data_IF_306658642576
#
_entry.id   IF_306658642576
#
_cell.length_a   1.000
_cell.length_b   1.000
_cell.length_c   1.000
_cell.angle_alpha   90.00
_cell.angle_beta   90.00
_cell.angle_gamma   90.00
#
_symmetry.space_group_name_H-M   'P 1'
#
loop_
_entity.id
_entity.type
_entity.pdbx_description
1 polymer ?
#
# COMPACT_ATOMS: atom_id res chain seq x y z
N UNK A 1 -30.16 -31.06 -51.08
CA UNK A 1 -29.06 -30.47 -50.97
C UNK A 1 -28.66 -29.16 -49.68
N UNK A 2 -27.81 -30.14 -48.95
CA UNK A 2 -28.10 -29.45 -47.03
C UNK A 2 -26.78 -28.54 -47.20
N UNK A 3 -26.98 -27.27 -47.08
CA UNK A 3 -25.73 -26.26 -46.28
C UNK A 3 -25.86 -26.13 -44.60
N UNK A 4 -25.25 -26.65 -43.82
CA UNK A 4 -25.71 -26.65 -42.39
C UNK A 4 -24.64 -25.29 -42.09
N UNK A 5 -25.32 -24.19 -41.60
CA UNK A 5 -25.22 -23.02 -40.23
C UNK A 5 -24.11 -23.69 -39.68
N UNK A 6 -22.87 -23.07 -39.42
CA UNK A 6 -22.50 -23.62 -37.82
C UNK A 6 -21.68 -22.05 -37.57
N UNK A 7 -21.98 -20.78 -37.81
CA UNK A 7 -20.74 -20.22 -37.23
C UNK A 7 -20.49 -20.23 -35.51
N UNK A 8 -20.00 -21.42 -35.56
CA UNK A 8 -19.38 -20.73 -34.06
C UNK A 8 -18.96 -19.93 -33.23
N UNK A 9 -19.88 -19.56 -32.43
CA UNK A 9 -19.55 -18.56 -31.48
C UNK A 9 -17.97 -18.90 -30.51
N UNK A 10 -17.23 -18.39 -30.58
CA UNK A 10 -15.87 -17.85 -29.92
C UNK A 10 -16.33 -16.77 -29.12
N UNK A 11 -16.96 -17.49 -28.03
CA UNK A 11 -17.52 -16.29 -26.93
C UNK A 11 -16.07 -16.98 -25.94
N UNK A 12 -15.05 -16.52 -26.14
CA UNK A 12 -13.43 -16.08 -25.25
C UNK A 12 -13.92 -16.07 -23.94
N UNK A 13 -14.27 -16.42 -22.77
CA UNK A 13 -14.42 -16.14 -21.21
C UNK A 13 -13.47 -15.28 -21.10
N UNK A 14 -13.36 -13.77 -21.40
CA UNK A 14 -12.61 -12.96 -19.94
C UNK A 14 -12.58 -13.25 -19.03
N UNK A 15 -12.09 -14.07 -18.44
CA UNK A 15 -11.99 -14.34 -16.76
C UNK A 15 -11.35 -12.90 -16.43
N UNK A 16 -12.24 -11.55 -15.71
CA UNK A 16 -11.81 -10.63 -15.55
C UNK A 16 -10.68 -11.21 -13.96
N UNK A 17 -9.60 -11.09 -14.30
CA UNK A 17 -8.99 -11.55 -13.03
C UNK A 17 -8.94 -10.06 -12.50
N UNK A 18 -9.10 -10.45 -11.19
CA UNK A 18 -9.63 -9.37 -9.85
C UNK A 18 -8.32 -9.02 -9.48
N UNK A 19 -7.91 -8.04 -10.03
CA UNK A 19 -6.08 -7.11 -10.14
C UNK A 19 -6.15 -7.11 -8.24
N UNK A 20 -5.22 -8.21 -7.71
CA UNK A 20 -4.43 -7.65 -6.75
C UNK A 20 -2.74 -6.57 -6.83
N UNK A 21 -2.72 -5.54 -6.45
CA UNK A 21 -1.47 -5.35 -6.97
C UNK A 21 -0.70 -4.81 -5.85
N UNK A 22 0.48 -5.41 -5.92
CA UNK A 22 1.66 -5.16 -5.22
C UNK A 22 2.35 -3.66 -5.01
N UNK A 23 2.02 -2.97 -3.50
CA UNK A 23 2.49 -1.80 -3.76
C UNK A 23 3.58 -1.74 -2.43
N UNK A 24 4.13 -0.76 -2.27
CA UNK A 24 5.17 -0.16 -0.85
C UNK A 24 5.32 0.92 -0.77
N UNK A 25 6.04 1.42 -0.22
CA UNK A 25 6.71 2.55 0.12
C UNK A 25 7.34 3.11 -0.59
N UNK A 26 6.99 4.70 -1.24
CA UNK A 26 7.88 5.28 -2.24
C UNK A 26 9.40 5.71 -1.75
N UNK A 27 10.37 5.70 -2.53
CA UNK A 27 11.66 5.70 -2.87
C UNK A 27 11.51 7.57 -2.40
N UNK A 28 12.36 8.07 -1.62
CA UNK A 28 12.86 9.65 -1.19
C UNK A 28 13.23 10.25 -2.11
N UNK A 29 13.32 9.63 -3.61
CA UNK A 29 13.88 10.32 -4.87
C UNK A 29 12.52 10.77 -5.16
N UNK A 30 11.02 10.19 -5.76
CA UNK A 30 9.60 10.15 -6.24
C UNK A 30 9.00 10.99 -4.82
N UNK A 31 9.49 11.58 -3.91
CA UNK A 31 8.18 12.05 -3.21
C UNK A 31 8.87 13.47 -3.50
N UNK A 32 7.65 14.48 -3.34
CA UNK A 32 7.77 15.55 -3.89
C UNK A 32 6.79 16.76 -2.77
N UNK A 33 7.78 17.79 -2.12
CA UNK A 33 7.35 18.92 -1.01
C UNK A 33 5.96 19.69 -1.80
N UNK A 34 4.79 19.77 -1.95
CA UNK A 34 3.97 20.57 -2.71
C UNK A 34 2.98 20.85 -1.40
N UNK A 35 2.22 22.19 -1.69
CA UNK A 35 1.19 22.63 -0.15
C UNK A 35 1.62 22.52 1.14
N UNK A 36 1.76 22.66 1.34
CA UNK A 36 2.87 21.82 2.93
C UNK A 36 2.93 20.58 2.62
N UNK A 37 3.33 19.55 2.20
CA UNK A 37 3.07 18.30 2.19
C UNK A 37 3.94 17.40 1.69
N UNK A 38 4.81 16.28 2.22
CA UNK A 38 5.48 15.26 1.22
C UNK A 38 4.54 14.72 0.86
N UNK A 39 4.50 14.30 -0.87
CA UNK A 39 3.56 13.40 -1.04
C UNK A 39 4.07 12.09 -2.54
N UNK A 40 4.05 11.15 -3.13
CA UNK A 40 4.27 10.83 -3.98
C UNK A 40 3.91 11.30 -5.14
N UNK A 41 4.37 10.87 -6.45
CA UNK A 41 4.33 11.70 -7.67
C UNK A 41 2.45 11.41 -8.00
N UNK A 42 2.42 9.83 -7.54
CA UNK A 42 0.90 9.70 -7.75
C UNK A 42 0.20 9.92 -6.97
N UNK A 43 0.01 10.67 -6.20
CA UNK A 43 -0.36 11.21 -4.66
C UNK A 43 -1.02 10.30 -4.00
N UNK A 44 -0.67 8.81 -3.91
CA UNK A 44 -0.86 7.82 -3.06
C UNK A 44 -0.15 7.73 -2.26
N UNK A 45 0.89 8.86 -1.51
CA UNK A 45 1.39 8.64 0.20
C UNK A 45 1.55 9.89 0.19
N UNK A 46 1.24 10.44 1.13
CA UNK A 46 0.98 11.72 1.52
C UNK A 46 1.58 12.03 3.00
N UNK A 47 2.31 12.59 3.23
CA UNK A 47 2.15 13.57 4.97
C UNK A 47 1.47 14.34 5.30
N UNK A 48 1.13 14.30 7.01
CA UNK A 48 0.42 15.46 7.17
C UNK A 48 1.09 16.94 6.82
N UNK A 49 0.40 18.21 6.92
CA UNK A 49 1.17 19.19 6.48
C UNK A 49 2.17 19.82 7.69
N UNK A 50 3.56 20.09 7.13
CA UNK A 50 4.83 20.16 7.82
C UNK A 50 5.64 21.40 7.50
N UNK A 51 5.77 22.04 8.05
CA UNK A 51 7.01 23.12 7.90
C UNK A 51 8.17 22.56 7.13
N UNK A 52 8.46 22.15 5.53
CA UNK A 52 9.92 21.38 5.24
C UNK A 52 10.97 22.76 5.31
N UNK A 53 11.87 22.51 5.43
CA UNK A 53 12.72 23.40 5.56
C UNK A 53 13.99 22.55 4.44
N UNK A 54 13.75 21.22 4.25
CA UNK A 54 14.51 19.97 3.47
C UNK A 54 13.99 18.87 2.56
N UNK A 55 14.51 18.58 1.41
CA UNK A 55 13.83 16.96 1.20
C UNK A 55 14.01 16.05 2.14
N UNK A 56 13.01 14.69 2.02
CA UNK A 56 13.33 13.83 2.19
C UNK A 56 14.44 12.94 1.45
N UNK A 57 15.45 12.07 2.77
CA UNK A 57 16.28 11.94 2.37
C UNK A 57 16.77 10.46 2.56
N UNK A 58 16.24 9.81 3.88
CA UNK A 58 16.23 8.26 4.03
C UNK A 58 14.81 7.96 4.31
N UNK A 59 14.42 6.76 3.87
CA UNK A 59 14.05 5.62 4.37
C UNK A 59 14.32 4.85 5.37
N UNK A 60 13.54 5.06 6.46
CA UNK A 60 13.77 3.92 7.65
C UNK A 60 12.57 2.79 7.93
N UNK A 61 12.21 2.75 7.44
CA UNK A 61 10.97 1.64 7.33
C UNK A 61 9.53 2.14 7.79
N UNK A 62 8.81 1.03 8.21
CA UNK A 62 6.94 1.11 7.46
C UNK A 62 6.18 0.29 8.93
N UNK A 63 5.55 0.87 8.99
CA UNK A 63 4.14 0.13 9.93
C UNK A 63 3.03 -0.30 9.60
N UNK A 64 2.72 -1.71 9.97
CA UNK A 64 1.38 -2.13 9.45
C UNK A 64 0.60 -2.90 10.27
N UNK A 65 -0.74 -2.34 10.52
CA UNK A 65 -1.52 -2.54 11.44
C UNK A 65 -2.60 -3.94 10.93
N UNK A 66 -2.71 -5.12 11.61
CA UNK A 66 -3.48 -6.03 11.15
C UNK A 66 -4.92 -5.51 11.65
N UNK A 67 -5.80 -5.96 11.10
CA UNK A 67 -7.48 -6.11 11.39
C UNK A 67 -7.68 -6.84 13.12
N UNK A 68 -8.19 -6.89 13.69
CA UNK A 68 -8.30 -7.51 14.86
C UNK A 68 -9.00 -9.06 14.06
N UNK A 69 -7.92 -10.16 14.97
CA UNK A 69 -7.94 -11.62 14.23
C UNK A 69 -7.05 -12.27 12.93
N UNK A 70 -6.97 -10.99 12.54
CA UNK A 70 -6.48 -11.28 10.74
C UNK A 70 -5.40 -11.11 10.81
N UNK A 71 -3.92 -11.16 11.82
CA UNK A 71 -2.12 -11.20 11.50
C UNK A 71 -2.36 -10.22 10.40
N UNK A 72 -1.57 -11.14 9.39
CA UNK A 72 -0.67 -10.38 8.20
C UNK A 72 -1.49 -10.39 6.95
N UNK A 73 -2.22 -11.12 7.24
CA UNK A 73 -3.61 -11.34 6.14
C UNK A 73 -4.72 -10.43 5.65
N UNK A 74 -4.76 -9.25 6.61
CA UNK A 74 -5.78 -8.21 6.37
C UNK A 74 -5.46 -6.84 7.37
N UNK A 75 -5.30 -6.03 6.93
CA UNK A 75 -5.31 -4.72 7.74
C UNK A 75 -4.60 -3.82 6.83
N UNK A 76 -3.84 -2.90 7.13
CA UNK A 76 -3.55 -1.73 6.54
C UNK A 76 -2.26 -1.13 6.86
N UNK A 77 -1.25 -0.60 5.94
CA UNK A 77 -0.10 0.08 6.21
C UNK A 77 -0.13 1.48 6.99
N UNK A 78 0.23 1.87 8.27
CA UNK A 78 -0.22 3.06 8.72
C UNK A 78 0.45 3.75 8.70
N UNK A 79 1.61 3.76 8.23
CA UNK A 79 2.59 4.65 7.64
C UNK A 79 4.16 3.94 7.02
N UNK A 80 4.43 4.73 5.84
CA UNK A 80 5.85 4.92 5.93
C UNK A 80 6.89 5.94 6.45
N UNK A 81 7.84 5.59 7.20
CA UNK A 81 8.50 6.60 8.09
C UNK A 81 9.83 6.82 7.41
N UNK A 82 10.11 8.76 7.32
CA UNK A 82 11.99 8.68 6.58
C UNK A 82 12.11 9.79 7.83
N UNK A 83 13.48 10.16 6.90
CA UNK A 83 14.22 10.79 7.85
C UNK A 83 14.77 11.93 6.77
N UNK A 84 14.10 13.67 6.57
CA UNK A 84 14.57 14.36 6.05
C UNK A 84 15.85 15.03 6.12
N UNK A 85 16.78 15.92 5.23
CA UNK A 85 18.00 15.91 5.28
C UNK A 85 18.14 17.10 6.79
N UNK A 86 17.17 17.83 7.09
CA UNK A 86 17.31 18.01 8.48
C UNK A 86 17.34 17.40 9.71
N UNK A 87 17.11 16.36 9.44
CA UNK A 87 16.65 14.86 10.21
C UNK A 87 15.75 14.89 10.85
N UNK A 88 14.41 15.93 10.14
CA UNK A 88 13.27 15.56 10.51
C UNK A 88 12.73 14.27 10.29
N UNK A 89 11.78 13.64 11.61
CA UNK A 89 11.16 12.54 10.90
C UNK A 89 9.44 12.68 10.25
N UNK A 90 9.26 12.27 9.07
CA UNK A 90 8.14 12.36 8.24
C UNK A 90 7.72 10.84 8.10
N UNK A 91 6.40 11.17 8.63
CA UNK A 91 5.23 10.07 8.00
C UNK A 91 4.92 10.17 6.61
N UNK A 92 4.59 9.46 6.26
CA UNK A 92 3.84 9.73 4.81
C UNK A 92 2.98 8.09 5.13
N UNK A 93 1.59 8.44 4.45
CA UNK A 93 -0.02 7.67 5.00
C UNK A 93 0.10 7.01 3.40
N UNK A 94 -0.84 6.15 3.36
CA UNK A 94 -1.24 5.65 2.54
C UNK A 94 -2.81 6.32 2.09
N UNK A 95 -3.32 6.87 0.85
CA UNK A 95 -3.93 7.90 0.31
C UNK A 95 -4.83 6.84 0.27
N UNK A 96 -6.18 6.37 0.62
CA UNK A 96 -6.83 4.71 0.11
C UNK A 96 -7.89 5.29 -1.35
N UNK A 97 -7.74 5.31 -2.69
CA UNK A 97 -8.58 5.81 -3.53
C UNK A 97 -9.62 5.19 -3.25
N UNK A 98 -10.55 4.35 -2.32
CA UNK A 98 -12.09 4.36 -1.83
C UNK A 98 -11.61 3.31 -0.37
N UNK A 99 -12.96 3.13 0.05
CA UNK A 99 -13.19 3.08 1.60
C UNK A 99 -12.92 1.30 1.67
N UNK A 100 -13.17 0.55 0.28
CA UNK A 100 -12.91 -0.80 -0.01
C UNK A 100 -12.04 -1.71 -0.24
N UNK A 101 -10.65 -0.99 0.32
CA UNK A 101 -9.58 -2.12 0.00
C UNK A 101 -9.03 -2.61 1.28
N UNK A 102 -8.52 -4.18 1.11
CA UNK A 102 -8.10 -4.53 2.49
C UNK A 102 -6.40 -4.49 1.96
N UNK A 103 -5.52 -4.37 2.91
CA UNK A 103 -4.05 -4.70 2.80
C UNK A 103 -4.03 -5.96 3.06
N UNK A 104 -2.74 -7.07 2.65
CA UNK A 104 -2.14 -7.91 3.26
C UNK A 104 -1.01 -7.85 3.27
N UNK A 105 0.09 -8.05 3.96
CA UNK A 105 1.76 -8.62 3.76
C UNK A 105 1.98 -9.06 2.57
N UNK A 106 3.14 -9.02 2.04
CA UNK A 106 3.99 -9.93 0.73
C UNK A 106 4.52 -11.11 1.72
N UNK A 107 4.59 -12.16 1.34
CA UNK A 107 5.36 -13.56 2.41
C UNK A 107 6.83 -13.27 2.06
N UNK A 108 6.85 -11.89 2.57
CA UNK A 108 8.51 -11.93 3.07
C UNK A 108 9.09 -11.59 4.14
N UNK A 109 10.08 -11.81 4.71
CA UNK A 109 10.50 -12.17 6.17
C UNK A 109 10.73 -10.64 6.56
N UNK A 110 10.67 -9.38 5.93
CA UNK A 110 11.08 -8.26 6.38
C UNK A 110 9.93 -7.49 7.19
N UNK A 111 8.65 -8.19 7.05
CA UNK A 111 7.89 -7.55 8.26
C UNK A 111 8.13 -8.62 9.07
N UNK A 112 8.64 -7.91 10.69
CA UNK A 112 8.62 -8.79 11.53
C UNK A 112 7.16 -8.58 12.87
N UNK A 113 6.66 -8.92 13.61
CA UNK A 113 5.68 -8.83 14.67
C UNK A 113 6.43 -8.08 15.61
N UNK A 114 5.48 -7.18 16.27
CA UNK A 114 6.33 -6.22 17.18
C UNK A 114 4.79 -6.08 17.74
N UNK A 115 4.71 -4.88 18.98
CA UNK A 115 4.00 -4.29 19.92
C UNK A 115 3.78 -3.06 19.75
N UNK A 116 2.90 -2.32 19.57
CA UNK A 116 2.73 -0.64 19.09
C UNK A 116 2.57 -0.01 21.01
N UNK A 117 2.86 1.09 20.73
CA UNK A 117 2.86 1.88 21.83
C UNK A 117 1.65 1.69 22.89
N UNK A 118 0.64 1.66 22.71
CA UNK A 118 -1.22 0.74 23.61
C UNK A 118 -0.66 -0.61 23.22
N UNK A 119 0.04 -1.57 23.15
CA UNK A 119 -0.01 -2.77 23.56
C UNK A 119 -0.78 -3.67 22.36
N UNK A 120 -0.81 -3.00 21.13
CA UNK A 120 -1.43 -3.13 19.81
C UNK A 120 -0.57 -4.04 19.21
N UNK A 121 -0.67 -5.42 18.28
CA UNK A 121 -0.29 -6.05 17.52
C UNK A 121 0.29 -5.19 16.26
N UNK A 122 1.50 -5.22 15.92
CA UNK A 122 1.73 -4.33 14.19
C UNK A 122 2.66 -5.46 13.92
N UNK A 123 3.11 -5.23 12.90
CA UNK A 123 3.91 -5.45 12.05
C UNK A 123 4.96 -4.52 11.39
N UNK A 124 6.19 -4.50 11.87
CA UNK A 124 7.60 -3.52 11.47
C UNK A 124 8.66 -4.31 10.58
N UNK A 125 8.12 -2.85 9.44
CA UNK A 125 9.94 -3.59 8.35
C UNK A 125 10.68 -1.92 8.22
N UNK A 126 12.32 -2.45 9.11
CA UNK A 126 12.92 -1.60 9.25
C UNK A 126 14.42 -2.03 7.96
N UNK A 127 14.14 -2.84 6.74
CA UNK A 127 14.54 -2.55 5.58
C UNK A 127 15.16 -1.32 5.23
N UNK A 128 15.97 -1.33 4.56
CA UNK A 128 16.65 0.53 3.98
C UNK A 128 15.99 0.69 2.61
N UNK A 129 15.58 -1.09 1.93
CA UNK A 129 14.79 -0.66 0.66
C UNK A 129 13.42 -0.65 0.72
N UNK A 130 12.95 0.21 0.15
CA UNK A 130 11.66 0.34 0.22
C UNK A 130 10.52 -0.80 -0.23
N UNK A 131 11.07 -1.14 -1.50
CA UNK A 131 10.33 -2.66 -2.00
C UNK A 131 10.26 -3.69 -0.95
N UNK A 132 11.04 -4.20 -0.06
CA UNK A 132 11.65 -4.93 0.88
C UNK A 132 9.98 -5.01 1.84
N UNK A 133 9.80 -3.50 2.10
CA UNK A 133 8.33 -3.27 3.00
C UNK A 133 7.33 -3.02 1.27
N UNK A 134 6.84 -4.33 1.08
CA UNK A 134 5.80 -4.54 0.33
C UNK A 134 4.85 -5.05 0.46
N UNK A 135 3.38 -4.75 0.28
CA UNK A 135 2.32 -5.39 0.90
C UNK A 135 1.15 -5.76 -0.25
N UNK A 136 0.44 -6.33 -0.75
CA UNK A 136 -0.54 -6.51 -1.79
C UNK A 136 -1.85 -5.41 -1.59
N UNK A 137 -2.67 -4.73 -2.12
CA UNK A 137 -3.68 -4.06 -2.00
C UNK A 137 -4.69 -5.10 -2.67
N UNK A 138 -5.49 -5.35 -2.31
CA UNK A 138 -6.95 -6.10 -2.64
C UNK A 138 -8.01 -4.98 -2.33
N UNK A 139 -8.71 -5.05 -3.93
CA UNK A 139 -9.79 -4.48 -3.60
C UNK A 139 -10.90 -5.24 -2.85
N UNK A 140 -11.42 -4.55 -1.61
CA UNK A 140 -12.91 -5.90 -1.26
C UNK A 140 -13.75 -5.63 -1.91
N UNK A 141 -14.47 -6.83 -2.35
CA UNK A 141 -15.73 -6.89 -2.52
C UNK A 141 -16.38 -6.11 -2.01
N UNK A 142 -17.17 -5.25 -2.51
CA UNK A 142 -18.47 -4.27 -1.98
C UNK A 142 -19.32 -5.48 -1.52
N UNK A 143 -20.10 -5.31 -0.18
CA UNK A 143 -21.12 -6.33 0.00
C UNK A 143 -21.88 -5.95 -0.66
N UNK A 144 -23.24 -6.43 -1.93
CA UNK A 144 -23.69 -6.56 -2.64
C UNK A 144 -25.20 -6.12 -1.88
N UNK A 145 -25.19 -4.78 -1.63
CA UNK A 145 -26.45 -4.20 -0.74
C UNK A 145 -26.46 -2.88 -0.39
N UNK A 146 -26.96 -2.06 -1.15
CA UNK A 146 -28.57 -1.24 -1.01
C UNK A 146 -29.04 -1.04 -2.75
#
# INVERSE_FOLDING_TARGET
MIARALFLFLLGSCSIAQGSEQLGCPYPSSIKFRDGHFQSENGQWKSLKVEAASFLDRFVGAVFVPLEGQQRQQGYVEYCLYKAGNNQWVNLRFQAPERHFSMSLTDSLHWVPARGPFEQDIYLCTDSQPDNCSFTLKRSKSWPGR
#
